data_IF_970064553878
#
_entry.id   IF_970064553878
#
_cell.length_a   1.000
_cell.length_b   1.000
_cell.length_c   1.000
_cell.angle_alpha   90.00
_cell.angle_beta   90.00
_cell.angle_gamma   90.00
#
_symmetry.space_group_name_H-M   'P 1'
#
loop_
_entity.id
_entity.type
_entity.pdbx_description
1 polymer ?
#
# COMPACT_ATOMS: atom_id res chain seq x y z
N UNK A 1 13.83 -17.58 -6.90
CA UNK A 1 13.65 -15.71 -7.30
C UNK A 1 14.62 -15.30 -7.82
N UNK A 2 14.98 -14.69 -9.37
CA UNK A 2 16.08 -13.99 -9.73
C UNK A 2 16.52 -12.44 -9.15
N UNK A 3 17.60 -12.52 -9.43
CA UNK A 3 18.28 -10.98 -8.75
C UNK A 3 17.64 -10.27 -9.48
N UNK A 4 17.05 -9.80 -10.12
CA UNK A 4 16.44 -8.55 -10.88
C UNK A 4 15.01 -8.10 -10.33
N UNK A 5 14.07 -9.34 -9.91
CA UNK A 5 13.17 -9.57 -9.16
C UNK A 5 13.41 -8.34 -7.38
N UNK A 6 14.20 -9.42 -6.43
CA UNK A 6 15.27 -8.61 -5.68
C UNK A 6 15.31 -7.04 -5.79
N UNK A 7 16.15 -6.92 -6.46
CA UNK A 7 16.62 -5.40 -6.73
C UNK A 7 15.25 -4.24 -7.44
N UNK A 8 14.36 -4.93 -7.94
CA UNK A 8 13.34 -4.35 -8.09
C UNK A 8 12.43 -3.93 -7.13
N UNK A 9 12.42 -4.98 -5.95
CA UNK A 9 11.58 -4.91 -5.02
C UNK A 9 12.40 -4.01 -4.40
N UNK A 10 13.60 -3.74 -3.72
CA UNK A 10 14.29 -3.01 -3.17
C UNK A 10 14.27 -1.30 -3.48
N UNK A 11 13.72 -1.63 -4.95
CA UNK A 11 13.91 -0.01 -5.56
C UNK A 11 12.39 0.31 -4.97
N UNK A 12 11.33 -0.22 -5.21
CA UNK A 12 10.45 0.02 -5.04
C UNK A 12 9.73 0.05 -3.24
N UNK A 13 10.75 -0.48 -2.48
CA UNK A 13 10.40 -0.39 -1.09
C UNK A 13 11.50 1.06 -0.65
N UNK A 14 12.22 1.46 -1.30
CA UNK A 14 12.99 2.63 -1.22
C UNK A 14 11.88 4.08 -1.62
N UNK A 15 10.95 3.74 -2.86
CA UNK A 15 10.37 4.32 -3.72
C UNK A 15 9.09 4.72 -2.60
N UNK A 16 8.60 3.69 -1.63
CA UNK A 16 7.38 3.52 -0.92
C UNK A 16 7.90 4.45 0.20
N UNK A 17 8.90 3.97 0.50
CA UNK A 17 9.45 4.86 2.20
C UNK A 17 9.51 6.40 1.51
N UNK A 18 10.12 6.85 0.40
CA UNK A 18 10.21 8.50 0.13
C UNK A 18 8.60 9.00 0.23
N UNK A 19 7.35 7.92 -0.98
CA UNK A 19 6.25 8.59 -0.36
C UNK A 19 5.54 8.73 0.66
N UNK A 20 6.43 7.26 1.81
CA UNK A 20 5.92 7.71 3.18
C UNK A 20 6.36 8.85 4.06
N UNK A 21 7.46 9.66 3.35
CA UNK A 21 7.88 10.95 3.69
C UNK A 21 7.12 12.21 3.67
N UNK A 22 6.11 12.14 2.64
CA UNK A 22 5.13 13.06 2.27
C UNK A 22 3.57 12.58 2.99
N UNK A 23 3.91 13.87 3.98
CA UNK A 23 2.70 13.37 4.84
C UNK A 23 1.72 14.51 5.08
N UNK A 24 0.53 14.51 4.77
CA UNK A 24 -0.43 15.18 4.79
C UNK A 24 -1.34 14.72 5.66
N UNK A 25 -1.06 15.88 6.93
CA UNK A 25 -2.26 15.73 8.42
C UNK A 25 -3.59 15.28 8.28
N UNK A 26 -4.63 14.39 8.62
CA UNK A 26 -5.56 14.26 8.36
C UNK A 26 -5.84 13.67 9.95
N UNK A 27 -6.07 14.94 10.86
CA UNK A 27 -6.55 14.63 12.14
C UNK A 27 -5.50 13.92 13.22
N UNK A 28 -6.27 12.07 13.39
CA UNK A 28 -5.18 11.07 14.23
C UNK A 28 -4.62 10.22 13.07
N UNK A 29 -5.26 10.50 11.47
CA UNK A 29 -4.52 9.84 10.46
C UNK A 29 -3.50 10.51 9.46
N UNK A 30 -2.95 10.09 8.60
CA UNK A 30 -1.95 10.42 7.80
C UNK A 30 -2.02 10.04 6.70
N UNK A 31 -2.15 10.93 5.23
CA UNK A 31 -2.23 10.83 3.79
C UNK A 31 -0.79 10.32 3.44
N UNK A 32 -0.51 9.06 3.46
CA UNK A 32 1.16 8.72 3.33
C UNK A 32 1.53 7.82 1.62
N UNK A 33 2.15 8.08 0.55
CA UNK A 33 2.01 7.56 -0.46
C UNK A 33 2.87 6.35 -0.23
N UNK A 34 2.81 5.45 0.52
CA UNK A 34 3.71 4.32 0.99
C UNK A 34 3.15 3.18 0.05
N UNK A 35 1.95 2.68 -0.27
CA UNK A 35 1.03 2.14 -0.81
C UNK A 35 1.00 2.22 -1.98
N UNK A 36 1.37 3.43 -2.91
CA UNK A 36 1.34 3.52 -4.24
C UNK A 36 2.38 2.66 -5.52
N UNK A 37 3.94 2.91 -4.82
CA UNK A 37 4.61 1.90 -5.34
C UNK A 37 4.69 0.64 -5.19
N UNK A 38 4.11 -0.09 -4.38
CA UNK A 38 3.38 -1.44 -4.31
C UNK A 38 2.62 -2.09 -5.23
N UNK A 39 1.61 -1.46 -5.27
CA UNK A 39 0.88 -1.59 -6.35
C UNK A 39 1.26 -1.32 -7.76
N UNK A 40 2.17 -0.37 -8.02
CA UNK A 40 2.57 -0.50 -9.28
C UNK A 40 3.70 -1.49 -9.54
N UNK A 41 4.03 -1.98 -8.49
CA UNK A 41 5.17 -3.23 -8.58
C UNK A 41 4.24 -4.60 -8.80
N UNK A 42 3.31 -4.60 -8.16
CA UNK A 42 2.45 -5.68 -8.34
C UNK A 42 1.82 -6.51 -9.84
N UNK A 43 1.85 -4.94 -10.45
CA UNK A 43 1.61 -4.80 -12.09
C UNK A 43 2.69 -6.01 -13.12
N UNK A 44 3.68 -6.37 -12.47
CA UNK A 44 4.70 -7.32 -13.07
C UNK A 44 5.87 -8.49 -11.85
N UNK A 45 5.57 -7.56 -10.68
CA UNK A 45 5.94 -8.39 -9.99
C UNK A 45 4.65 -9.94 -9.07
N UNK A 46 5.68 -10.73 -8.46
CA UNK A 46 4.59 -11.77 -7.53
C UNK A 46 3.91 -11.08 -6.94
N UNK A 47 2.98 -11.76 -6.55
CA UNK A 47 1.84 -11.37 -5.40
C UNK A 47 2.82 -11.07 -4.16
N UNK A 48 3.49 -12.68 -3.65
CA UNK A 48 3.60 -12.12 -2.35
C UNK A 48 4.84 -11.19 -2.59
N UNK A 49 6.07 -10.89 -3.37
CA UNK A 49 6.74 -9.92 -3.43
C UNK A 49 6.53 -8.66 -3.40
N UNK A 50 5.29 -8.06 -3.99
CA UNK A 50 4.56 -7.14 -4.40
C UNK A 50 4.16 -6.64 -2.51
N UNK A 51 3.09 -7.65 -2.34
CA UNK A 51 2.67 -7.77 -0.91
C UNK A 51 3.49 -7.45 0.44
N UNK A 52 5.26 -8.15 0.57
CA UNK A 52 6.37 -7.55 1.30
C UNK A 52 6.79 -6.06 0.88
N UNK A 53 6.68 -5.43 -0.66
CA UNK A 53 6.84 -4.02 -0.64
C UNK A 53 6.15 -3.34 0.08
N UNK A 54 4.73 -3.81 -0.22
CA UNK A 54 3.67 -2.97 0.86
C UNK A 54 3.89 -2.88 2.31
N UNK A 55 4.52 -3.89 3.38
CA UNK A 55 4.92 -4.34 4.60
C UNK A 55 5.99 -3.20 4.99
N UNK A 56 6.95 -3.16 4.09
CA UNK A 56 8.16 -3.31 4.16
C UNK A 56 8.12 -1.40 4.07
N UNK A 57 7.31 -0.82 2.77
CA UNK A 57 7.37 0.55 2.56
C UNK A 57 6.21 1.25 3.88
N UNK A 58 5.45 0.50 4.52
CA UNK A 58 4.85 1.44 5.64
C UNK A 58 5.35 1.10 7.08
N UNK A 59 6.12 -0.06 6.69
CA UNK A 59 7.26 0.32 8.47
C UNK A 59 8.43 1.34 8.14
N UNK A 60 8.85 1.76 7.20
CA UNK A 60 9.50 2.50 6.99
C UNK A 60 8.65 4.02 7.08
N UNK A 61 8.36 3.78 6.39
CA UNK A 61 6.98 5.25 6.12
C UNK A 61 6.28 5.60 8.14
N UNK A 62 6.02 4.53 8.53
CA UNK A 62 5.50 4.55 9.90
C UNK A 62 6.72 5.36 10.98
N UNK A 63 8.19 4.35 10.22
CA UNK A 63 9.21 4.38 11.43
C UNK A 63 9.54 6.35 11.27
N UNK A 64 9.92 6.54 10.05
CA UNK A 64 9.61 8.32 9.61
C UNK A 64 8.69 8.98 10.10
N UNK A 65 7.38 8.47 10.53
CA UNK A 65 6.53 9.40 11.25
C UNK A 65 6.66 9.02 12.55
N UNK A 66 7.50 8.60 13.12
CA UNK A 66 7.36 8.34 14.91
C UNK A 66 6.50 7.37 15.28
N UNK A 67 6.13 6.81 14.81
CA UNK A 67 5.26 4.92 14.85
C UNK A 67 3.85 5.56 16.06
N UNK A 68 3.28 6.55 15.84
CA UNK A 68 2.45 6.82 16.64
C UNK A 68 1.30 5.80 17.64
N UNK A 69 1.14 4.71 16.45
CA UNK A 69 0.23 3.62 17.13
C UNK A 69 1.64 2.51 17.42
N UNK A 70 2.85 2.66 17.57
CA UNK A 70 3.97 1.84 18.21
C UNK A 70 3.38 0.51 17.14
N UNK A 71 3.42 -0.41 18.10
CA UNK A 71 4.02 -1.72 17.60
C UNK A 71 2.78 -1.94 16.61
N UNK A 72 1.69 -1.74 16.87
CA UNK A 72 0.29 -1.92 16.03
C UNK A 72 0.88 -1.61 13.96
N UNK A 73 2.08 -0.75 14.01
CA UNK A 73 2.26 -0.73 12.81
C UNK A 73 2.81 -1.86 12.02
N UNK A 74 3.03 -3.30 13.20
CA UNK A 74 3.14 -4.58 12.33
C UNK A 74 2.40 -5.01 11.81
N UNK A 75 1.19 -4.73 12.81
CA UNK A 75 -0.21 -5.71 12.46
C UNK A 75 -0.76 -4.65 10.78
N UNK A 76 -0.80 -3.47 10.83
CA UNK A 76 -1.27 -2.81 9.46
C UNK A 76 -0.29 -3.26 8.61
N UNK A 77 1.12 -3.60 8.65
CA UNK A 77 2.02 -3.77 7.70
C UNK A 77 2.00 -5.45 7.05
N UNK A 78 0.82 -6.18 8.00
CA UNK A 78 0.53 -7.62 7.81
C UNK A 78 -1.00 -7.45 6.71
N UNK A 79 -1.68 -6.13 6.89
CA UNK A 79 -3.03 -6.78 6.65
C UNK A 79 -2.99 -5.60 5.39
N UNK A 80 -1.29 -4.99 5.06
CA UNK A 80 -1.50 -4.17 3.53
C UNK A 80 -0.73 -5.20 2.68
N UNK A 81 0.47 -6.29 3.30
CA UNK A 81 0.57 -6.95 2.65
C UNK A 81 -0.29 -7.96 1.83
N UNK A 82 -1.43 -8.78 3.08
CA UNK A 82 -2.60 -9.56 2.66
C UNK A 82 -3.50 -8.41 1.24
N UNK A 83 -3.63 -7.52 1.64
CA UNK A 83 -4.66 -6.00 0.64
C UNK A 83 -3.68 -6.30 -0.99
N UNK A 84 -2.55 -5.75 -0.89
CA UNK A 84 -1.73 -5.56 -1.70
C UNK A 84 -1.40 -7.09 -2.72
N UNK A 85 -1.00 -8.23 -1.75
CA UNK A 85 -0.70 -9.60 -2.36
C UNK A 85 -2.11 -10.03 -3.10
N UNK A 86 -3.55 -9.70 -2.50
CA UNK A 86 -4.81 -9.84 -3.55
C UNK A 86 -4.69 -8.99 -4.52
N UNK A 87 -4.47 -7.70 -4.79
CA UNK A 87 -4.64 -6.85 -5.52
C UNK A 87 -3.79 -7.93 -6.83
N UNK A 88 -2.47 -8.11 -6.12
CA UNK A 88 -1.39 -8.98 -7.10
C UNK A 88 -1.84 -9.91 -7.93
N UNK A 89 -2.69 -10.30 -7.08
CA UNK A 89 -3.41 -11.95 -7.58
C UNK A 89 -5.05 -11.57 -8.32
N UNK A 90 -5.63 -10.62 -8.28
CA UNK A 90 -6.74 -10.16 -9.26
C UNK A 90 -6.49 -9.86 -10.38
N UNK A 91 -5.27 -8.86 -10.43
CA UNK A 91 -4.44 -8.42 -11.59
C UNK A 91 -4.12 -9.15 -12.27
N UNK A 92 -3.71 -10.60 -12.12
CA UNK A 92 -3.50 -11.59 -12.83
C UNK A 92 -4.33 -12.48 -13.41
N UNK A 93 -5.38 -12.54 -12.64
CA UNK A 93 -6.86 -13.10 -12.92
C UNK A 93 -7.89 -12.32 -13.95
N UNK A 94 -7.05 -11.00 -14.48
CA UNK A 94 -7.75 -10.20 -15.30
C UNK A 94 -8.58 -9.22 -14.76
N UNK A 95 -9.44 -9.02 -13.74
CA UNK A 95 -9.87 -8.87 -13.15
C UNK A 95 -9.89 -7.12 -12.54
N UNK A 96 -9.62 -6.44 -14.01
CA UNK A 96 -9.35 -5.08 -13.99
C UNK A 96 -9.75 -3.89 -12.94
N UNK A 97 -11.07 -4.29 -12.85
CA UNK A 97 -11.85 -2.88 -11.74
C UNK A 97 -12.07 -3.58 -10.52
N UNK A 98 -12.14 -5.04 -9.92
CA UNK A 98 -12.15 -5.31 -8.77
C UNK A 98 -10.81 -5.51 -8.10
N UNK A 99 -9.69 -5.32 -8.53
CA UNK A 99 -8.53 -5.13 -7.40
C UNK A 99 -8.48 -3.83 -7.39
N UNK A 100 -9.22 -2.78 -7.87
CA UNK A 100 -8.79 -1.34 -7.45
C UNK A 100 -10.09 -1.43 -6.16
N UNK A 101 -10.90 -2.09 -6.11
CA UNK A 101 -11.87 -1.67 -5.10
C UNK A 101 -11.74 -2.82 -4.15
N UNK A 102 -11.01 -3.89 -4.25
CA UNK A 102 -10.51 -4.62 -3.20
C UNK A 102 -9.24 -3.94 -2.34
N UNK A 103 -8.80 -3.26 -2.72
CA UNK A 103 -7.62 -2.41 -2.83
C UNK A 103 -8.23 -1.54 -1.93
N UNK A 104 -9.05 -0.60 -2.14
CA UNK A 104 -9.98 0.62 -1.61
C UNK A 104 -10.48 0.37 0.07
N UNK A 105 -11.02 -0.60 -0.45
CA UNK A 105 -12.23 -1.45 0.58
C UNK A 105 -10.80 -1.80 1.70
N UNK A 106 -10.07 -2.76 1.38
CA UNK A 106 -9.08 -3.78 2.16
C UNK A 106 -8.18 -2.69 2.88
N UNK A 107 -7.61 -1.60 2.52
CA UNK A 107 -7.18 -0.98 3.53
C UNK A 107 -7.47 0.12 4.14
N UNK A 108 -8.75 1.04 2.96
CA UNK A 108 -9.42 1.90 4.13
C UNK A 108 -10.64 1.47 4.80
N UNK A 109 -10.98 0.35 4.73
CA UNK A 109 -12.26 -0.25 5.77
C UNK A 109 -12.09 -1.13 6.43
N UNK A 110 -11.52 -2.31 6.08
CA UNK A 110 -10.84 -3.70 6.44
C UNK A 110 -9.88 -3.75 7.64
N UNK A 111 -8.92 -2.96 6.86
CA UNK A 111 -7.64 -2.86 7.66
C UNK A 111 -7.93 -1.97 9.35
N UNK A 112 -9.09 -1.21 9.25
CA UNK A 112 -9.37 -0.64 10.07
C UNK A 112 -9.91 -1.56 11.27
N UNK A 113 -10.88 -2.69 10.74
CA UNK A 113 -11.81 -3.35 11.92
C UNK A 113 -10.83 -4.31 13.19
N UNK A 114 -9.71 -4.38 12.84
CA UNK A 114 -8.53 -5.04 14.17
C UNK A 114 -9.03 -3.69 15.09
N UNK A 115 -8.95 -2.93 14.78
CA UNK A 115 -8.28 -1.31 15.66
C UNK A 115 -10.10 -0.93 16.40
N UNK A 116 -11.01 -1.92 15.76
CA UNK A 116 -12.44 -1.37 16.61
C UNK A 116 -12.16 -2.30 17.90
N UNK A 117 -11.49 -3.14 17.99
CA UNK A 117 -11.76 -4.05 19.26
C UNK A 117 -10.11 -3.95 20.15
N UNK A 118 -9.18 -3.68 19.19
CA UNK A 118 -7.95 -3.58 19.75
C UNK A 118 -7.93 -1.98 20.53
N UNK A 119 -8.45 -0.54 19.78
CA UNK A 119 -8.56 0.71 20.58
C UNK A 119 -9.49 1.22 21.01
N UNK A 120 -10.53 1.08 20.14
CA UNK A 120 -12.16 1.69 20.54
C UNK A 120 -12.62 1.97 19.32
N UNK A 121 -14.25 1.64 19.63
CA UNK A 121 -15.65 2.35 18.54
C UNK A 121 -14.96 3.45 17.82
N UNK A 122 -14.66 3.92 18.54
CA UNK A 122 -14.29 5.44 18.39
C UNK A 122 -13.09 5.44 17.61
N UNK A 123 -12.26 5.17 17.82
CA UNK A 123 -10.93 4.63 17.30
C UNK A 123 -11.35 4.69 15.63
N UNK A 124 -11.98 3.45 15.26
CA UNK A 124 -12.38 3.05 14.08
C UNK A 124 -13.27 3.90 13.04
N UNK A 125 -13.84 4.18 13.77
CA UNK A 125 -14.93 5.47 13.00
C UNK A 125 -14.21 6.86 12.59
N UNK A 126 -13.46 7.44 13.70
CA UNK A 126 -12.41 8.57 13.20
C UNK A 126 -11.48 8.37 11.98
N UNK A 127 -10.86 6.47 12.21
CA UNK A 127 -9.67 6.47 11.29
C UNK A 127 -10.17 6.19 9.98
N UNK A 128 -11.61 5.68 9.71
CA UNK A 128 -12.13 4.87 8.50
C UNK A 128 -11.69 6.16 7.00
N UNK A 129 -12.69 7.50 7.31
CA UNK A 129 -12.72 8.69 6.51
C UNK A 129 -11.36 8.85 6.11
N UNK A 130 -10.16 8.77 6.86
CA UNK A 130 -9.10 9.34 6.35
C UNK A 130 -8.17 8.36 5.97
N UNK A 131 -8.57 6.68 5.97
CA UNK A 131 -8.14 5.45 5.62
C UNK A 131 -8.76 5.26 3.90
N UNK A 132 -9.87 5.59 3.76
CA UNK A 132 -10.58 5.45 2.52
C UNK A 132 -9.72 6.38 1.54
N UNK A 133 -9.72 7.42 2.31
CA UNK A 133 -9.01 8.85 1.46
C UNK A 133 -7.92 8.47 1.25
N UNK A 134 -6.69 8.13 2.19
CA UNK A 134 -5.64 7.52 1.57
C UNK A 134 -5.33 6.93 0.55
N UNK A 135 -5.46 5.51 1.02
CA UNK A 135 -5.93 4.24 0.03
C UNK A 135 -6.30 4.88 -1.57
N UNK A 136 -7.57 5.52 -1.21
CA UNK A 136 -8.06 6.62 -3.12
C UNK A 136 -6.87 7.27 -3.15
N UNK A 137 -6.25 7.94 -2.57
CA UNK A 137 -5.32 8.73 -3.38
C UNK A 137 -4.00 7.68 -3.62
N UNK A 138 -3.90 6.67 -3.10
CA UNK A 138 -2.80 6.22 -3.20
C UNK A 138 -2.92 4.79 -4.73
N UNK A 139 -3.94 4.29 -4.69
CA UNK A 139 -4.66 4.01 -5.75
C UNK A 139 -4.86 4.99 -7.25
N UNK A 140 -5.48 6.22 -6.93
CA UNK A 140 -5.27 6.94 -8.12
C UNK A 140 -3.53 7.23 -8.54
N UNK A 141 -2.92 7.74 -7.76
CA UNK A 141 -1.87 8.20 -8.06
C UNK A 141 -0.88 6.53 -8.81
N UNK A 142 -1.29 5.15 -8.15
CA UNK A 142 -0.18 3.97 -8.95
C UNK A 142 -0.68 4.33 -10.14
N UNK A 143 -2.23 4.42 -10.39
CA UNK A 143 -2.99 4.27 -11.58
C UNK A 143 -2.17 5.39 -13.22
N UNK A 144 -2.04 6.53 -12.41
CA UNK A 144 -1.34 7.26 -13.24
C UNK A 144 -0.11 7.30 -13.82
N UNK A 145 0.53 6.37 -12.41
CA UNK A 145 2.29 6.57 -12.77
C UNK A 145 2.38 4.90 -13.39
N UNK A 146 1.25 4.35 -13.75
CA UNK A 146 1.61 2.51 -14.01
C UNK A 146 1.04 2.74 -15.57
N UNK A 147 0.50 4.01 -16.04
CA UNK A 147 0.73 4.22 -17.56
C UNK A 147 1.87 4.52 -18.48
N UNK A 148 3.04 5.51 -17.28
CA UNK A 148 4.20 5.47 -17.70
C UNK A 148 5.40 4.07 -17.46
N UNK A 149 5.35 3.49 -16.20
CA UNK A 149 5.91 2.81 -16.23
C UNK A 149 5.69 1.42 -16.78
N UNK A 150 4.76 1.60 -17.46
CA UNK A 150 4.53 0.00 -18.56
C UNK A 150 4.78 0.62 -20.13
N UNK A 151 4.69 1.77 -20.37
CA UNK A 151 5.21 2.36 -21.79
C UNK A 151 6.87 2.27 -21.68
N UNK A 152 7.67 2.66 -20.52
CA UNK A 152 8.66 2.60 -20.20
C UNK A 152 9.51 1.42 -20.12
N UNK A 153 8.78 0.84 -20.00
CA UNK A 153 9.13 -1.09 -19.54
C UNK A 153 9.34 -1.85 -21.35
N UNK A 154 8.10 -1.32 -22.10
CA UNK A 154 8.07 -1.59 -23.50
C UNK A 154 9.23 -0.80 -24.32
N UNK A 155 9.59 0.23 -24.21
CA UNK A 155 11.01 0.42 -24.94
C UNK A 155 12.48 0.06 -24.59
N UNK A 156 11.85 -0.89 -23.71
CA UNK A 156 13.53 -1.77 -23.50
C UNK A 156 13.31 -3.14 -23.52
N UNK A 157 12.29 -3.85 -23.62
CA UNK A 157 12.08 -5.11 -24.38
C UNK A 157 12.40 -5.61 -25.69
#
# INVERSE_FOLDING_TARGET
MKTQHIALAAIFISLSAIGGMVKIPLGIASIALDAMPALVAALFLTAPLAGFIAAAGHLLSALFGGMPLGPFHLLIALEMFAVVWLFAKLHRNGKMWLKWGAFIIGNGVLAAVPFYFLLSPAFFYASVPGLLLAASINAAAAILVAAFVTEAARKFA
#
